data_IF_787519435512
#
_entry.id   IF_787519435512
#
_cell.length_a   1.000
_cell.length_b   1.000
_cell.length_c   1.000
_cell.angle_alpha   90.00
_cell.angle_beta   90.00
_cell.angle_gamma   90.00
#
_symmetry.space_group_name_H-M   'P 1'
#
loop_
_entity.id
_entity.type
_entity.pdbx_description
1 polymer ?
#
# COMPACT_ATOMS: atom_id res chain seq x y z
N UNK A 1 -30.45 -44.60 -53.01
CA UNK A 1 -30.05 -45.48 -51.53
C UNK A 1 -28.25 -45.10 -51.19
N UNK A 2 -27.23 -45.25 -52.31
CA UNK A 2 -26.54 -44.98 -52.18
C UNK A 2 -25.95 -43.31 -52.19
N UNK A 3 -26.62 -42.70 -52.61
CA UNK A 3 -26.39 -40.90 -52.53
C UNK A 3 -26.95 -40.33 -50.94
N UNK A 4 -28.00 -41.16 -50.35
CA UNK A 4 -28.42 -40.30 -48.94
C UNK A 4 -27.05 -41.16 -48.01
N UNK A 5 -26.49 -42.13 -48.47
CA UNK A 5 -25.77 -42.88 -47.17
C UNK A 5 -24.25 -41.67 -47.34
N UNK A 6 -24.06 -41.49 -48.48
CA UNK A 6 -22.59 -40.47 -48.99
C UNK A 6 -22.92 -38.92 -48.24
N UNK A 7 -23.99 -38.56 -48.55
CA UNK A 7 -24.83 -37.40 -47.77
C UNK A 7 -24.48 -37.39 -46.16
N UNK A 8 -25.07 -38.70 -45.62
CA UNK A 8 -25.10 -38.75 -44.01
C UNK A 8 -23.87 -38.76 -43.34
N UNK A 9 -22.85 -39.91 -44.31
CA UNK A 9 -21.42 -39.84 -43.83
C UNK A 9 -20.75 -38.12 -44.03
N UNK A 10 -21.28 -37.72 -45.33
CA UNK A 10 -20.11 -36.55 -45.36
C UNK A 10 -21.06 -36.07 -43.77
N UNK A 11 -22.11 -34.89 -43.84
CA UNK A 11 -22.50 -34.39 -42.72
C UNK A 11 -22.01 -34.96 -41.65
N UNK A 12 -21.93 -36.39 -41.31
CA UNK A 12 -21.38 -36.63 -39.93
C UNK A 12 -20.14 -36.51 -39.72
N UNK A 13 -18.99 -36.16 -40.67
CA UNK A 13 -17.60 -36.22 -40.34
C UNK A 13 -17.56 -34.86 -40.76
N UNK A 14 -18.29 -33.87 -41.14
CA UNK A 14 -18.29 -32.60 -40.82
C UNK A 14 -18.81 -31.82 -39.35
N UNK A 15 -19.73 -32.55 -38.89
CA UNK A 15 -20.26 -32.56 -37.51
C UNK A 15 -18.21 -32.94 -36.69
N UNK A 16 -17.95 -34.00 -36.63
CA UNK A 16 -16.74 -34.54 -35.90
C UNK A 16 -15.67 -33.78 -36.10
N UNK A 17 -15.38 -33.33 -37.15
CA UNK A 17 -14.13 -32.61 -37.71
C UNK A 17 -14.30 -31.11 -36.87
N UNK A 18 -15.96 -30.29 -37.05
CA UNK A 18 -16.33 -29.12 -36.13
C UNK A 18 -16.23 -29.37 -34.50
N UNK A 19 -16.23 -30.36 -34.19
CA UNK A 19 -16.55 -30.72 -32.38
C UNK A 19 -14.98 -30.96 -31.85
N UNK A 20 -14.53 -31.58 -32.65
CA UNK A 20 -12.51 -31.69 -33.02
C UNK A 20 -12.22 -30.27 -32.95
N UNK A 21 -12.11 -29.16 -33.98
CA UNK A 21 -11.43 -28.13 -33.40
C UNK A 21 -12.21 -27.32 -32.57
N UNK A 22 -13.58 -27.12 -31.95
CA UNK A 22 -13.81 -26.20 -30.93
C UNK A 22 -12.84 -27.17 -29.48
N UNK A 23 -13.15 -28.24 -29.40
CA UNK A 23 -12.36 -29.32 -28.20
C UNK A 23 -10.77 -28.98 -28.56
N UNK A 24 -10.04 -28.44 -29.28
CA UNK A 24 -8.83 -28.33 -29.48
C UNK A 24 -8.72 -26.82 -29.37
N UNK A 25 -9.59 -26.27 -29.39
CA UNK A 25 -9.11 -24.37 -28.96
C UNK A 25 -9.59 -24.31 -27.68
N UNK A 26 -10.57 -25.09 -27.05
CA UNK A 26 -10.71 -25.16 -25.89
C UNK A 26 -9.77 -25.94 -25.06
N UNK A 27 -8.86 -27.00 -25.55
CA UNK A 27 -7.52 -27.24 -25.05
C UNK A 27 -6.50 -26.56 -25.04
N UNK A 28 -6.31 -25.89 -25.91
CA UNK A 28 -5.28 -24.34 -25.91
C UNK A 28 -5.77 -23.29 -25.08
N UNK A 29 -6.77 -23.27 -24.80
CA UNK A 29 -7.29 -22.14 -24.22
C UNK A 29 -6.65 -23.13 -22.26
N UNK A 30 -7.08 -24.04 -22.13
CA UNK A 30 -6.48 -24.45 -20.71
C UNK A 30 -4.66 -24.48 -21.05
N UNK A 31 -4.41 -24.81 -21.84
CA UNK A 31 -2.44 -24.75 -21.69
C UNK A 31 -2.13 -23.61 -22.31
N UNK A 32 -2.47 -22.35 -22.92
CA UNK A 32 -1.85 -21.63 -23.31
C UNK A 32 -1.02 -20.66 -22.06
N UNK A 33 0.54 -20.64 -22.55
CA UNK A 33 1.27 -19.62 -21.66
C UNK A 33 1.44 -17.85 -22.24
N UNK A 34 0.58 -18.13 -23.10
CA UNK A 34 1.61 -16.58 -24.08
C UNK A 34 -0.18 -16.41 -24.86
N UNK A 35 -0.78 -15.57 -24.47
CA UNK A 35 -2.10 -15.26 -25.28
C UNK A 35 -2.20 -14.53 -26.52
N UNK A 36 -0.81 -14.05 -27.00
CA UNK A 36 -0.83 -13.82 -28.72
C UNK A 36 -0.82 -14.94 -29.40
N UNK A 37 -0.62 -16.11 -29.27
CA UNK A 37 -0.62 -17.39 -29.85
C UNK A 37 -1.58 -17.98 -29.88
N UNK A 38 -2.75 -17.78 -28.46
CA UNK A 38 -3.98 -18.17 -28.50
C UNK A 38 -4.63 -17.50 -29.35
N UNK A 39 -3.91 -16.22 -29.44
CA UNK A 39 -5.47 -15.22 -30.74
C UNK A 39 -5.05 -15.61 -31.86
N UNK A 40 -3.79 -15.71 -32.33
CA UNK A 40 -3.49 -16.37 -33.60
C UNK A 40 -4.48 -17.35 -34.12
N UNK A 41 -4.72 -18.27 -33.12
CA UNK A 41 -5.54 -19.53 -33.63
C UNK A 41 -7.26 -18.92 -34.06
N UNK A 42 -7.78 -18.08 -33.12
CA UNK A 42 -8.92 -17.72 -33.05
C UNK A 42 -9.54 -17.37 -34.45
N UNK A 43 -8.77 -16.50 -35.61
CA UNK A 43 -9.51 -16.52 -37.23
C UNK A 43 -9.21 -17.75 -37.63
N UNK A 44 -8.17 -18.67 -37.30
CA UNK A 44 -7.76 -19.57 -38.10
C UNK A 44 -9.26 -20.65 -38.16
N UNK A 45 -9.40 -20.87 -36.56
CA UNK A 45 -10.35 -21.70 -36.10
C UNK A 45 -12.07 -21.65 -36.19
N UNK A 46 -11.75 -20.03 -36.61
CA UNK A 46 -13.17 -19.19 -36.82
C UNK A 46 -13.52 -19.30 -38.31
N UNK A 47 -12.46 -19.53 -39.12
CA UNK A 47 -12.55 -19.48 -40.77
C UNK A 47 -12.99 -20.66 -40.91
N UNK A 48 -12.54 -22.13 -40.32
CA UNK A 48 -12.19 -23.23 -40.83
C UNK A 48 -13.78 -23.75 -40.09
N UNK A 49 -14.33 -23.57 -38.86
CA UNK A 49 -15.33 -23.64 -38.73
C UNK A 49 -17.08 -23.88 -39.58
N UNK A 50 -16.78 -22.32 -39.96
CA UNK A 50 -17.59 -22.14 -41.41
C UNK A 50 -17.21 -22.39 -42.62
N UNK A 51 -16.07 -23.28 -42.76
CA UNK A 51 -15.83 -23.07 -44.27
C UNK A 51 -15.49 -21.99 -44.64
N UNK A 52 -14.95 -20.94 -44.79
CA UNK A 52 -14.81 -19.54 -45.23
C UNK A 52 -13.08 -19.28 -45.20
N UNK A 53 -13.18 -18.14 -46.40
CA UNK A 53 -11.64 -18.01 -46.77
C UNK A 53 -10.79 -17.13 -46.03
N UNK A 54 -11.22 -16.11 -45.40
CA UNK A 54 -11.15 -15.59 -44.42
C UNK A 54 -11.81 -15.04 -43.16
N UNK A 55 -10.78 -15.07 -41.99
CA UNK A 55 -11.27 -14.47 -40.50
C UNK A 55 -10.14 -13.18 -39.90
N UNK A 56 -10.80 -12.32 -39.40
CA UNK A 56 -10.05 -11.60 -38.38
C UNK A 56 -10.62 -10.77 -37.13
N UNK A 57 -9.86 -11.40 -36.20
CA UNK A 57 -9.74 -10.58 -34.82
C UNK A 57 -8.94 -9.49 -34.86
N UNK A 58 -10.35 -8.32 -33.86
CA UNK A 58 -9.65 -7.27 -33.97
C UNK A 58 -9.76 -7.00 -32.66
N UNK A 59 -8.49 -7.08 -31.19
CA UNK A 59 -8.70 -7.20 -29.80
C UNK A 59 -8.74 -5.67 -29.30
N UNK A 60 -9.87 -5.45 -28.04
CA UNK A 60 -9.34 -3.98 -27.54
C UNK A 60 -8.69 -3.89 -26.24
N UNK A 61 -7.88 -2.92 -26.03
CA UNK A 61 -7.25 -2.79 -24.49
C UNK A 61 -8.43 -2.43 -23.78
N UNK A 62 -7.76 -2.52 -22.22
CA UNK A 62 -8.72 -2.38 -20.90
C UNK A 62 -9.77 -0.80 -21.10
N UNK A 63 -9.01 0.38 -21.91
CA UNK A 63 -9.45 1.31 -22.05
C UNK A 63 -10.65 1.74 -23.11
N UNK A 64 -10.48 -0.03 -23.92
CA UNK A 64 -11.24 0.65 -25.35
C UNK A 64 -10.16 0.79 -26.59
N UNK A 65 -9.07 0.97 -26.51
CA UNK A 65 -8.25 1.29 -27.59
C UNK A 65 -8.33 -0.36 -28.81
N UNK A 66 -7.80 0.32 -29.71
CA UNK A 66 -7.71 -1.04 -30.60
C UNK A 66 -6.57 -1.84 -30.15
N UNK A 67 -6.28 -2.77 -29.94
CA UNK A 67 -5.03 -3.32 -29.70
C UNK A 67 -4.18 -3.80 -30.68
N UNK A 68 -2.97 -2.79 -31.51
CA UNK A 68 -2.59 -3.17 -32.38
C UNK A 68 -2.17 -4.26 -32.84
N UNK A 69 -0.92 -4.21 -31.78
CA UNK A 69 0.13 -5.45 -31.79
C UNK A 69 -0.42 -6.59 -31.71
N UNK A 70 -1.93 -6.97 -31.23
CA UNK A 70 -2.64 -8.33 -31.32
C UNK A 70 -3.45 -8.63 -32.32
N UNK A 71 -3.53 -7.53 -33.44
CA UNK A 71 -4.69 -7.81 -34.26
C UNK A 71 -3.82 -9.19 -35.09
N UNK A 72 -5.00 -10.41 -34.91
CA UNK A 72 -5.00 -11.47 -35.93
C UNK A 72 -5.46 -11.69 -37.10
N UNK A 73 -5.60 -12.27 -38.10
CA UNK A 73 -5.79 -12.62 -39.41
C UNK A 73 -5.28 -14.10 -40.11
N UNK A 74 -6.44 -14.87 -40.86
CA UNK A 74 -6.07 -16.00 -41.64
C UNK A 74 -4.73 -15.46 -42.44
N UNK A 75 -4.71 -16.51 -42.79
CA UNK A 75 -2.79 -16.03 -43.30
C UNK A 75 -3.06 -15.84 -45.36
N UNK A 76 -4.76 -15.53 -45.16
CA UNK A 76 -5.26 -15.34 -46.88
C UNK A 76 -4.75 -13.45 -47.25
N UNK A 77 -4.65 -13.30 -48.39
CA UNK A 77 -3.65 -12.39 -48.53
C UNK A 77 -4.52 -10.99 -48.73
N UNK A 78 -6.12 -10.94 -48.52
CA UNK A 78 -7.24 -10.21 -48.45
C UNK A 78 -7.28 -10.22 -47.11
N UNK A 79 -6.98 -10.82 -45.69
CA UNK A 79 -6.57 -10.45 -44.33
C UNK A 79 -5.32 -9.69 -43.98
N UNK A 80 -4.33 -10.18 -44.80
CA UNK A 80 -3.40 -9.16 -44.58
C UNK A 80 -3.10 -8.14 -44.98
N UNK A 81 -3.75 -7.61 -45.88
CA UNK A 81 -3.74 -6.08 -46.02
C UNK A 81 -4.96 -5.30 -45.57
N UNK A 82 -5.63 -6.24 -44.92
CA UNK A 82 -6.71 -5.70 -43.97
C UNK A 82 -6.48 -5.07 -42.75
N UNK A 83 -5.22 -6.26 -42.11
CA UNK A 83 -4.23 -5.90 -41.34
C UNK A 83 -4.17 -4.68 -41.24
N UNK A 84 -3.44 -4.71 -42.38
CA UNK A 84 -2.38 -3.33 -42.48
C UNK A 84 -2.79 -2.13 -42.57
N UNK A 85 -4.47 -2.04 -42.92
CA UNK A 85 -5.07 -1.04 -42.75
C UNK A 85 -5.93 -0.62 -41.59
N UNK A 86 -5.91 -1.67 -40.74
CA UNK A 86 -6.41 -1.35 -39.41
C UNK A 86 -4.96 -1.06 -38.42
N UNK A 87 -4.52 -1.48 -38.48
CA UNK A 87 -2.90 -0.77 -37.89
C UNK A 87 -3.03 0.74 -38.13
N UNK A 88 -2.94 0.97 -39.59
CA UNK A 88 -2.99 2.43 -39.85
C UNK A 88 -4.10 3.42 -39.11
N UNK A 89 -5.42 2.71 -39.10
CA UNK A 89 -6.27 2.93 -38.86
C UNK A 89 -6.39 4.23 -37.57
N UNK A 90 -6.67 5.50 -37.18
CA UNK A 90 -6.73 6.22 -36.59
C UNK A 90 -7.68 6.82 -36.25
N UNK A 91 -8.59 5.92 -34.96
CA UNK A 91 -9.67 6.96 -34.94
C UNK A 91 -9.82 7.98 -34.86
N UNK A 92 -10.32 8.71 -35.55
CA UNK A 92 -9.99 10.30 -35.16
C UNK A 92 -10.52 10.83 -33.75
N UNK A 93 -9.46 12.01 -33.20
CA UNK A 93 -9.97 12.97 -32.16
C UNK A 93 -10.89 13.09 -31.57
N UNK A 94 -11.96 13.19 -32.24
CA UNK A 94 -13.03 14.03 -32.22
C UNK A 94 -14.28 13.16 -31.13
N UNK A 95 -13.79 11.87 -30.80
CA UNK A 95 -15.07 10.92 -30.23
C UNK A 95 -14.48 10.48 -28.74
N UNK A 96 -14.95 11.83 -28.01
CA UNK A 96 -14.84 11.81 -26.43
C UNK A 96 -15.95 9.96 -26.70
N UNK A 97 -14.88 9.69 -25.42
CA UNK A 97 -15.72 8.29 -25.05
C UNK A 97 -17.42 7.82 -25.06
N UNK A 98 -17.83 7.62 -26.11
CA UNK A 98 -19.43 7.79 -26.73
C UNK A 98 -19.46 6.27 -27.04
N UNK A 99 -20.39 5.46 -26.35
CA UNK A 99 -20.60 4.19 -26.30
C UNK A 99 -20.21 3.38 -27.25
N UNK A 100 -19.73 2.28 -26.06
CA UNK A 100 -19.25 0.60 -27.36
C UNK A 100 -19.61 0.93 -28.37
N UNK A 101 -20.77 0.79 -28.82
CA UNK A 101 -21.50 0.68 -30.01
C UNK A 101 -20.92 1.55 -31.01
N UNK A 102 -21.02 2.96 -31.29
CA UNK A 102 -20.25 3.87 -32.44
C UNK A 102 -19.25 3.61 -32.25
N UNK A 103 -18.14 3.02 -32.13
CA UNK A 103 -16.60 2.40 -32.19
C UNK A 103 -16.28 1.45 -32.80
N UNK A 104 -17.74 0.78 -32.45
CA UNK A 104 -18.01 -1.14 -33.27
C UNK A 104 -18.26 -0.60 -34.70
N UNK A 105 -19.48 0.27 -34.76
CA UNK A 105 -19.66 0.45 -36.16
C UNK A 105 -18.66 1.35 -37.20
N UNK A 106 -18.01 2.22 -36.45
CA UNK A 106 -16.89 3.00 -37.32
C UNK A 106 -15.73 1.87 -37.90
N UNK A 107 -15.60 0.45 -37.12
CA UNK A 107 -14.84 -0.29 -37.56
C UNK A 107 -15.50 -1.16 -38.83
N UNK A 108 -16.72 -1.27 -38.35
CA UNK A 108 -17.04 -2.50 -39.09
C UNK A 108 -17.62 -2.16 -40.86
N UNK A 109 -17.95 -0.17 -40.54
CA UNK A 109 -17.39 -0.01 -41.79
C UNK A 109 -16.56 0.05 -42.58
N UNK A 110 -15.42 0.52 -41.81
CA UNK A 110 -13.76 0.29 -42.31
C UNK A 110 -13.93 -1.21 -42.89
N UNK A 111 -14.08 -1.73 -42.30
CA UNK A 111 -14.15 -3.57 -42.95
C UNK A 111 -14.95 -3.87 -43.81
N UNK A 112 -16.25 -3.41 -44.14
CA UNK A 112 -16.65 -3.73 -45.13
C UNK A 112 -16.45 -2.98 -46.39
N UNK A 113 -15.92 -1.39 -46.29
CA UNK A 113 -15.13 -0.43 -47.25
C UNK A 113 -14.22 -1.15 -47.74
N UNK A 114 -13.10 -2.08 -47.12
CA UNK A 114 -12.28 -3.08 -47.65
C UNK A 114 -12.89 -4.53 -48.14
N UNK A 115 -13.64 -4.60 -47.85
CA UNK A 115 -14.30 -5.73 -48.91
C UNK A 115 -15.50 -5.88 -49.17
N UNK A 116 -15.82 -4.98 -50.26
CA UNK A 116 -17.17 -4.69 -50.47
C UNK A 116 -17.95 -5.23 -51.14
N UNK A 117 -17.06 -6.73 -51.23
CA UNK A 117 -18.17 -7.84 -52.54
C UNK A 117 -18.09 -9.25 -51.67
N UNK A 118 -17.86 -9.22 -50.27
CA UNK A 118 -17.69 -10.07 -49.59
C UNK A 118 -18.19 -10.51 -48.98
N UNK A 119 -19.15 -11.34 -48.49
CA UNK A 119 -20.18 -11.89 -47.44
C UNK A 119 -19.96 -11.73 -46.12
N UNK A 120 -19.95 -10.64 -45.15
CA UNK A 120 -19.30 -10.54 -44.18
C UNK A 120 -20.20 -11.02 -42.67
N UNK A 121 -19.73 -11.48 -41.75
CA UNK A 121 -20.65 -11.53 -40.57
C UNK A 121 -19.22 -10.84 -39.45
N UNK A 122 -19.98 -10.23 -38.43
CA UNK A 122 -19.00 -9.86 -37.16
C UNK A 122 -19.70 -9.96 -35.63
N UNK A 123 -19.43 -10.46 -35.08
CA UNK A 123 -19.19 -10.69 -33.65
C UNK A 123 -18.80 -10.53 -32.78
N UNK A 124 -19.50 -9.61 -31.42
CA UNK A 124 -18.12 -9.10 -30.34
C UNK A 124 -17.73 -9.98 -29.33
N UNK A 125 -16.33 -9.80 -29.34
CA UNK A 125 -15.63 -10.75 -28.66
C UNK A 125 -16.20 -10.15 -27.13
N UNK A 126 -16.74 -10.42 -25.52
CA UNK A 126 -17.27 -10.39 -24.52
C UNK A 126 -16.41 -11.04 -23.57
N UNK A 127 -16.58 -10.22 -22.35
CA UNK A 127 -15.68 -10.26 -21.23
C UNK A 127 -16.60 -9.84 -20.07
N UNK A 128 -17.33 -10.68 -18.95
CA UNK A 128 -17.79 -9.84 -18.04
C UNK A 128 -18.62 -8.89 -18.38
N UNK A 129 -19.47 -8.97 -19.65
CA UNK A 129 -20.34 -7.99 -20.13
C UNK A 129 -19.76 -6.59 -20.41
N UNK A 130 -18.44 -6.69 -21.09
CA UNK A 130 -17.75 -5.71 -21.95
C UNK A 130 -17.16 -6.55 -23.39
N UNK A 131 -17.15 -5.17 -23.99
CA UNK A 131 -16.51 -5.73 -25.15
C UNK A 131 -15.46 -5.66 -25.30
N UNK A 132 -14.62 -7.09 -25.63
CA UNK A 132 -13.05 -7.24 -25.70
C UNK A 132 -12.07 -7.17 -27.24
N UNK A 133 -13.19 -6.49 -28.08
CA UNK A 133 -12.86 -7.23 -29.55
C UNK A 133 -13.77 -7.27 -30.14
N UNK A 134 -13.63 -7.85 -31.65
CA UNK A 134 -14.44 -8.06 -33.03
C UNK A 134 -13.96 -8.79 -33.73
N UNK A 135 -14.61 -10.14 -34.03
CA UNK A 135 -14.30 -11.16 -34.74
C UNK A 135 -15.09 -11.24 -36.00
N UNK A 136 -14.30 -11.02 -37.10
CA UNK A 136 -14.81 -10.63 -38.33
C UNK A 136 -14.85 -12.21 -38.95
N UNK A 137 -15.73 -12.97 -40.03
CA UNK A 137 -15.59 -14.20 -40.92
C UNK A 137 -16.13 -13.26 -42.14
N UNK A 138 -15.49 -13.48 -43.36
CA UNK A 138 -15.94 -13.49 -44.68
C UNK A 138 -15.71 -14.78 -45.37
N UNK A 139 -16.22 -14.78 -46.80
CA UNK A 139 -16.12 -15.05 -47.56
C UNK A 139 -16.25 -14.10 -49.08
N UNK A 140 -15.44 -14.41 -49.77
CA UNK A 140 -15.29 -13.15 -50.89
C UNK A 140 -15.94 -13.44 -51.98
N UNK A 141 -17.03 -14.43 -52.82
CA UNK A 141 -18.16 -14.69 -53.43
C UNK A 141 -19.37 -14.54 -52.45
N UNK A 142 -20.46 -13.50 -52.88
CA UNK A 142 -21.06 -13.00 -52.36
C UNK A 142 -22.20 -13.88 -52.09
N UNK A 143 -22.18 -15.30 -52.47
CA UNK A 143 -23.35 -15.94 -52.59
C UNK A 143 -23.09 -17.15 -50.77
N UNK A 144 -22.18 -16.96 -50.03
CA UNK A 144 -22.67 -17.14 -48.69
C UNK A 144 -24.26 -16.80 -48.03
N UNK A 145 -24.62 -18.12 -47.85
CA UNK A 145 -25.58 -17.68 -46.57
C UNK A 145 -24.93 -18.07 -44.90
N UNK A 146 -25.22 -16.96 -44.58
CA UNK A 146 -24.94 -16.99 -42.99
C UNK A 146 -25.88 -17.62 -42.42
N UNK A 147 -25.30 -19.26 -41.63
CA UNK A 147 -26.96 -19.90 -40.96
C UNK A 147 -26.84 -19.84 -39.90
N UNK A 148 -28.02 -19.83 -38.89
CA UNK A 148 -27.56 -19.60 -37.12
C UNK A 148 -26.77 -20.72 -37.06
N UNK A 149 -26.16 -21.69 -37.01
CA UNK A 149 -25.71 -22.86 -36.59
C UNK A 149 -24.07 -22.07 -37.15
N UNK A 150 -23.90 -21.19 -38.12
CA UNK A 150 -22.28 -20.66 -38.46
C UNK A 150 -22.56 -19.40 -37.28
N UNK A 151 -23.15 -18.59 -37.01
CA UNK A 151 -23.38 -17.35 -36.49
C UNK A 151 -23.18 -17.94 -34.75
N UNK A 152 -23.48 -19.10 -34.33
CA UNK A 152 -23.16 -20.09 -33.35
C UNK A 152 -22.03 -20.53 -32.98
N UNK A 153 -21.19 -21.01 -34.28
CA UNK A 153 -19.91 -21.37 -33.70
C UNK A 153 -18.97 -19.99 -33.58
N UNK A 154 -19.21 -19.00 -34.73
CA UNK A 154 -18.36 -17.49 -34.72
C UNK A 154 -18.41 -17.46 -33.35
N UNK A 155 -19.51 -16.53 -32.84
CA UNK A 155 -19.43 -16.67 -31.09
C UNK A 155 -19.28 -17.50 -30.25
N UNK A 156 -18.97 -18.91 -30.69
CA UNK A 156 -18.58 -19.25 -29.37
C UNK A 156 -17.05 -19.00 -29.08
N UNK A 157 -16.82 -19.20 -30.46
CA UNK A 157 -14.93 -18.87 -30.55
C UNK A 157 -14.34 -17.42 -30.31
N UNK A 158 -15.62 -16.17 -30.77
CA UNK A 158 -15.29 -15.58 -29.81
C UNK A 158 -15.36 -15.21 -27.92
N UNK A 159 -16.49 -16.57 -27.84
CA UNK A 159 -16.64 -16.33 -26.52
C UNK A 159 -15.08 -16.92 -25.59
N UNK A 160 -14.74 -17.79 -26.33
CA UNK A 160 -13.31 -18.29 -25.77
C UNK A 160 -12.39 -17.59 -26.05
N UNK A 161 -12.03 -16.74 -27.05
CA UNK A 161 -11.09 -14.95 -27.49
C UNK A 161 -11.34 -14.27 -25.37
N UNK A 162 -12.40 -13.85 -25.56
CA UNK A 162 -12.64 -12.90 -24.61
C UNK A 162 -12.61 -13.44 -23.00
N UNK A 163 -13.01 -15.28 -22.65
CA UNK A 163 -12.19 -15.53 -21.76
C UNK A 163 -10.52 -15.79 -21.55
N UNK A 164 -9.90 -15.72 -22.97
CA UNK A 164 -8.65 -15.85 -22.54
C UNK A 164 -8.17 -14.97 -22.37
N UNK A 165 -8.99 -13.30 -23.37
CA UNK A 165 -8.13 -11.95 -22.54
C UNK A 165 -8.59 -11.70 -21.45
N UNK A 166 -9.26 -12.01 -20.91
CA UNK A 166 -9.98 -11.96 -19.37
C UNK A 166 -8.78 -12.42 -18.29
N UNK A 167 -8.75 -13.94 -18.58
CA UNK A 167 -7.88 -14.33 -17.83
C UNK A 167 -6.00 -13.75 -17.99
N UNK A 168 -5.71 -13.65 -18.98
CA UNK A 168 -4.56 -12.68 -19.20
C UNK A 168 -4.19 -11.36 -18.61
N UNK A 169 -5.33 -10.40 -18.42
CA UNK A 169 -5.72 -9.77 -17.86
C UNK A 169 -5.45 -9.44 -16.03
N UNK A 170 -6.40 -10.29 -15.50
CA UNK A 170 -6.50 -11.30 -14.46
C UNK A 170 -5.16 -11.30 -13.87
N UNK A 171 -4.31 -12.23 -14.80
CA UNK A 171 -2.82 -12.87 -13.83
C UNK A 171 -1.91 -11.47 -14.52
N UNK A 172 -2.16 -10.72 -15.26
CA UNK A 172 -1.37 -9.69 -15.36
C UNK A 172 -1.07 -8.46 -13.75
N UNK A 173 -3.00 -8.59 -13.60
CA UNK A 173 -2.88 -7.51 -12.84
C UNK A 173 -2.39 -7.94 -11.26
N UNK A 174 -2.76 -9.53 -10.79
CA UNK A 174 -2.25 -10.54 -9.63
C UNK A 174 -0.41 -10.53 -9.76
N UNK A 175 0.01 -10.70 -10.83
CA UNK A 175 1.75 -10.28 -11.00
C UNK A 175 2.10 -8.86 -10.57
N UNK A 176 1.24 -7.60 -10.64
CA UNK A 176 1.48 -6.45 -10.79
C UNK A 176 1.16 -5.72 -9.03
N UNK A 177 0.09 -6.52 -8.77
CA UNK A 177 0.00 -6.69 -7.34
C UNK A 177 0.82 -7.11 -6.35
N UNK A 178 1.05 -8.01 -6.74
CA UNK A 178 2.12 -9.10 -5.98
C UNK A 178 3.68 -8.22 -6.17
N UNK A 179 3.98 -8.21 -6.82
CA UNK A 179 5.40 -7.03 -7.21
C UNK A 179 5.12 -6.10 -6.25
N UNK A 180 3.88 -4.54 -6.39
CA UNK A 180 4.12 -3.75 -5.33
C UNK A 180 3.55 -4.07 -4.06
N UNK A 181 3.19 -4.94 -3.50
CA UNK A 181 3.26 -5.50 -2.20
C UNK A 181 4.37 -6.23 -1.76
N UNK A 182 5.64 -6.60 -2.91
CA UNK A 182 6.99 -6.85 -2.41
C UNK A 182 7.36 -5.99 -1.82
N UNK A 183 7.26 -5.05 -2.97
CA UNK A 183 8.12 -2.94 -2.84
C UNK A 183 7.72 -2.82 -1.64
N UNK A 184 6.92 -2.78 -1.15
CA UNK A 184 6.23 -2.36 0.19
C UNK A 184 6.63 -3.42 1.49
N UNK A 185 6.78 -4.31 0.96
CA UNK A 185 7.19 -5.19 2.14
C UNK A 185 8.57 -4.79 2.54
N UNK A 186 9.11 -4.55 1.31
CA UNK A 186 10.87 -4.11 1.84
C UNK A 186 10.96 -3.15 2.29
N UNK A 187 10.01 -1.92 2.06
CA UNK A 187 10.48 -0.21 2.63
C UNK A 187 9.68 -0.70 3.68
N UNK A 188 8.88 -1.69 4.26
CA UNK A 188 8.64 -1.83 5.94
C UNK A 188 9.93 -2.40 6.73
N UNK A 189 10.72 -3.33 6.13
CA UNK A 189 11.35 -3.68 6.38
C UNK A 189 12.68 -2.65 6.89
N UNK A 190 12.92 -1.79 6.07
CA UNK A 190 14.06 -1.05 5.90
C UNK A 190 13.78 0.13 6.89
N UNK A 191 12.38 0.68 7.08
CA UNK A 191 12.02 1.39 8.01
C UNK A 191 11.94 0.76 9.38
N UNK A 192 11.31 -0.33 9.84
CA UNK A 192 11.56 -0.96 11.00
C UNK A 192 13.24 -1.17 11.72
N UNK A 193 14.01 -1.37 10.53
CA UNK A 193 15.60 -0.67 10.83
C UNK A 193 15.82 0.30 11.39
N UNK A 194 14.82 1.42 11.15
CA UNK A 194 15.47 2.81 11.57
C UNK A 194 15.36 3.15 12.67
N UNK A 195 14.09 2.07 13.46
CA UNK A 195 13.24 2.77 14.70
C UNK A 195 14.54 1.76 15.54
N UNK A 196 14.16 1.85 17.35
CA UNK A 196 15.39 1.01 17.90
C UNK A 196 14.47 -0.05 18.09
N UNK A 197 15.42 -1.04 17.71
CA UNK A 197 15.14 -2.73 17.96
C UNK A 197 15.24 -3.03 19.43
N UNK A 198 16.32 -2.65 20.29
CA UNK A 198 16.03 -2.67 21.78
C UNK A 198 16.26 -1.11 22.30
N UNK A 199 15.78 -1.00 23.70
CA UNK A 199 16.00 -0.17 24.34
C UNK A 199 17.29 0.20 24.87
N UNK A 200 17.78 1.52 24.86
CA UNK A 200 19.31 1.98 25.42
C UNK A 200 19.58 1.51 27.05
N UNK A 201 20.01 0.81 27.55
CA UNK A 201 20.77 1.04 28.82
C UNK A 201 21.23 2.06 29.14
N UNK A 202 20.37 2.72 30.12
CA UNK A 202 20.57 4.11 30.85
C UNK A 202 20.78 4.02 32.29
N UNK A 203 21.58 4.25 33.27
CA UNK A 203 21.94 4.43 34.37
C UNK A 203 20.99 4.70 35.26
N UNK A 204 20.25 4.13 36.54
CA UNK A 204 19.13 4.86 37.07
C UNK A 204 17.75 5.34 36.24
N UNK A 205 17.54 4.20 35.54
CA UNK A 205 16.14 4.36 34.58
C UNK A 205 15.75 2.83 33.81
N UNK A 206 14.64 2.64 33.97
CA UNK A 206 14.46 1.21 33.12
C UNK A 206 13.56 1.51 31.87
N UNK A 207 13.57 1.13 31.10
CA UNK A 207 13.12 1.04 29.59
C UNK A 207 12.41 0.61 28.78
N UNK A 208 11.40 0.50 28.48
CA UNK A 208 10.48 -0.32 27.52
C UNK A 208 9.73 0.31 26.29
N UNK A 209 9.94 -0.05 25.35
CA UNK A 209 9.00 0.60 23.78
C UNK A 209 8.89 0.03 22.95
N UNK A 210 7.82 0.04 22.36
CA UNK A 210 6.80 -1.06 21.44
C UNK A 210 6.13 -0.17 20.28
N UNK A 211 6.04 -0.13 19.02
CA UNK A 211 5.57 0.14 18.06
C UNK A 211 4.46 -1.22 17.86
N UNK A 212 3.49 -0.97 17.19
CA UNK A 212 2.92 -1.81 16.89
C UNK A 212 2.02 -1.06 15.95
N UNK A 213 2.35 -1.47 14.31
CA UNK A 213 1.95 -0.87 12.85
C UNK A 213 0.87 -1.60 12.52
N UNK A 214 -0.40 -0.74 12.42
CA UNK A 214 -1.82 -0.77 11.43
C UNK A 214 -1.44 -0.97 9.81
N UNK A 215 0.08 -0.72 9.08
CA UNK A 215 0.33 -0.93 7.36
C UNK A 215 1.56 -1.32 7.56
N UNK A 216 1.57 -1.55 6.78
CA UNK A 216 3.25 -2.23 6.21
C UNK A 216 4.06 -1.06 6.57
N UNK A 217 4.31 -0.04 6.11
CA UNK A 217 4.94 1.54 6.64
C UNK A 217 3.91 2.29 7.80
N UNK A 218 4.23 2.93 8.38
CA UNK A 218 3.94 3.81 9.43
C UNK A 218 4.83 4.93 9.40
N UNK A 219 3.76 5.60 10.12
CA UNK A 219 4.45 7.32 10.35
C UNK A 219 4.84 7.36 12.18
N UNK A 220 4.64 7.05 12.67
CA UNK A 220 4.95 6.71 14.03
C UNK A 220 6.69 6.00 13.75
N UNK A 221 7.07 7.46 14.79
CA UNK A 221 8.81 7.35 15.58
C UNK A 221 8.81 7.83 16.83
N UNK A 222 9.84 6.77 17.39
CA UNK A 222 10.64 7.15 18.44
C UNK A 222 11.47 6.45 18.38
N UNK A 223 12.70 7.40 19.38
CA UNK A 223 13.84 7.17 19.52
C UNK A 223 14.85 7.19 20.46
N UNK A 224 15.85 6.62 21.09
CA UNK A 224 16.39 7.20 22.14
C UNK A 224 17.95 7.27 21.95
N UNK A 225 17.94 8.58 21.24
CA UNK A 225 19.35 8.95 20.93
C UNK A 225 20.57 9.61 22.25
N UNK A 226 21.73 9.51 22.37
CA UNK A 226 22.48 9.92 23.21
C UNK A 226 23.24 11.75 22.64
N UNK A 227 23.06 12.47 23.31
CA UNK A 227 23.08 14.12 23.12
C UNK A 227 24.69 14.42 22.90
N UNK A 228 25.35 13.65 23.76
CA UNK A 228 27.14 13.79 23.34
C UNK A 228 27.48 12.76 23.39
N UNK A 229 28.07 12.08 22.05
CA UNK A 229 28.57 11.06 21.38
C UNK A 229 30.08 10.59 22.19
N UNK A 230 30.77 12.11 22.13
CA UNK A 230 32.41 12.37 22.73
C UNK A 230 32.10 11.97 23.67
N UNK A 231 31.31 11.62 24.88
CA UNK A 231 31.36 10.67 25.65
C UNK A 231 31.50 9.34 25.87
N UNK A 232 31.53 8.60 24.65
CA UNK A 232 30.90 7.30 24.25
C UNK A 232 31.91 6.28 24.53
N UNK A 233 33.24 6.69 25.32
CA UNK A 233 33.67 5.70 25.88
C UNK A 233 33.07 4.53 27.08
N UNK A 234 33.62 4.22 28.02
CA UNK A 234 33.14 3.39 29.15
C UNK A 234 32.34 4.42 29.89
N UNK A 235 31.63 4.74 29.59
CA UNK A 235 30.51 5.91 30.53
C UNK A 235 29.35 6.40 29.71
N UNK A 236 28.80 5.79 28.54
CA UNK A 236 28.07 5.81 27.21
C UNK A 236 27.00 6.39 28.45
N UNK A 237 26.49 4.81 29.50
CA UNK A 237 25.09 4.63 30.34
C UNK A 237 24.74 6.09 31.46
N UNK A 238 26.19 6.68 31.63
CA UNK A 238 25.97 8.41 32.06
C UNK A 238 25.70 9.69 31.64
N UNK A 239 25.53 9.55 30.16
CA UNK A 239 25.53 10.44 29.37
C UNK A 239 23.78 11.10 29.55
N UNK A 240 23.73 11.75 28.64
CA UNK A 240 22.22 12.83 28.86
C UNK A 240 21.67 12.24 27.72
N UNK A 241 20.23 11.45 27.28
CA UNK A 241 19.87 11.18 26.06
C UNK A 241 18.94 11.91 26.01
N UNK A 242 18.35 11.88 24.73
CA UNK A 242 17.30 12.44 23.89
C UNK A 242 16.20 11.10 23.98
N UNK A 243 15.48 11.46 24.33
CA UNK A 243 13.66 10.44 24.38
C UNK A 243 13.00 11.20 23.15
N UNK A 244 12.31 10.66 22.73
CA UNK A 244 11.40 11.35 21.06
C UNK A 244 10.58 10.90 20.78
N UNK A 245 9.34 11.28 20.49
CA UNK A 245 8.42 10.33 19.78
C UNK A 245 7.75 11.55 19.31
N UNK A 246 7.09 10.70 17.89
CA UNK A 246 6.37 11.47 17.05
C UNK A 246 5.68 10.57 16.36
N UNK A 247 4.50 10.85 15.17
CA UNK A 247 3.88 10.90 14.09
C UNK A 247 4.07 11.91 13.34
N UNK A 248 3.83 11.27 12.42
CA UNK A 248 3.79 12.12 10.33
C UNK A 248 2.13 11.61 9.86
N UNK A 249 1.51 13.23 10.00
CA UNK A 249 0.50 13.13 9.32
C UNK A 249 0.33 12.23 7.89
N UNK A 250 -0.87 11.08 7.95
CA UNK A 250 -0.85 10.66 7.20
C UNK A 250 -0.47 9.01 7.21
N UNK A 251 -0.52 8.26 6.41
CA UNK A 251 -0.55 6.68 6.42
C UNK A 251 0.46 6.19 5.05
N UNK A 252 1.15 4.89 5.04
CA UNK A 252 1.59 4.39 4.83
C UNK A 252 3.08 4.66 3.97
N UNK A 253 3.85 4.57 2.68
CA UNK A 253 5.21 4.91 2.41
C UNK A 253 4.78 6.51 2.49
N UNK A 254 4.32 7.59 1.96
CA UNK A 254 4.84 8.73 2.03
C UNK A 254 4.45 9.17 3.39
N UNK A 255 4.18 9.31 4.36
CA UNK A 255 4.37 9.36 5.73
C UNK A 255 5.46 8.21 6.57
N UNK A 256 5.88 7.34 6.09
CA UNK A 256 7.39 6.40 6.38
C UNK A 256 8.79 6.97 5.38
N UNK A 257 8.34 8.18 4.42
CA UNK A 257 9.58 8.53 4.01
C UNK A 257 9.69 9.72 4.65
N UNK A 258 8.58 10.38 4.84
CA UNK A 258 9.09 11.88 5.67
C UNK A 258 9.37 11.36 6.90
N UNK A 259 8.80 10.20 7.96
CA UNK A 259 9.86 10.11 9.38
C UNK A 259 11.13 9.95 9.00
N UNK A 260 11.32 9.11 8.39
CA UNK A 260 12.83 8.83 7.64
C UNK A 260 13.89 9.99 7.60
N UNK A 261 13.36 10.82 6.78
CA UNK A 261 13.86 12.18 6.54
C UNK A 261 13.74 13.16 8.48
N UNK A 262 12.77 12.84 8.93
CA UNK A 262 12.93 13.99 9.88
C UNK A 262 13.61 13.21 11.12
N UNK A 263 13.71 11.71 11.33
CA UNK A 263 14.70 10.98 12.39
C UNK A 263 16.15 11.62 11.47
N UNK A 264 16.20 11.95 10.53
CA UNK A 264 18.12 11.79 9.69
C UNK A 264 18.11 13.45 10.60
N UNK A 265 17.13 14.43 10.70
CA UNK A 265 17.44 15.58 10.52
C UNK A 265 17.25 15.95 12.14
N UNK A 266 16.64 15.64 13.46
CA UNK A 266 16.57 15.08 14.44
C UNK A 266 17.61 14.86 15.11
N UNK A 267 18.16 13.74 14.12
CA UNK A 267 19.89 12.62 14.90
C UNK A 267 20.66 13.81 14.79
N UNK A 268 20.63 14.34 13.66
CA UNK A 268 21.75 15.54 13.58
C UNK A 268 21.46 16.76 14.52
N UNK A 269 20.53 17.31 14.47
CA UNK A 269 20.33 18.43 15.50
C UNK A 269 20.47 18.40 17.09
N UNK A 270 20.25 16.88 17.56
CA UNK A 270 20.47 16.44 18.46
C UNK A 270 22.42 16.26 19.55
N UNK A 271 22.83 16.48 18.08
CA UNK A 271 24.71 16.32 18.22
C UNK A 271 24.63 17.60 19.01
N UNK A 272 23.85 18.73 18.12
CA UNK A 272 24.60 20.08 18.62
C UNK A 272 24.16 20.47 20.00
N UNK A 273 23.75 19.50 21.35
CA UNK A 273 23.48 19.92 22.09
C UNK A 273 22.52 21.25 22.89
N UNK A 274 21.93 21.78 22.06
CA UNK A 274 21.39 22.64 22.29
C UNK A 274 20.01 22.09 22.97
N UNK A 275 18.98 23.12 23.54
CA UNK A 275 18.34 22.44 24.65
C UNK A 275 16.40 22.34 24.05
N UNK A 276 15.69 21.39 23.89
CA UNK A 276 14.76 21.02 23.47
C UNK A 276 13.61 21.95 22.63
N UNK A 277 13.66 23.40 22.99
CA UNK A 277 12.56 24.39 22.48
C UNK A 277 13.61 24.62 21.15
N UNK A 278 15.04 24.80 21.06
CA UNK A 278 15.54 25.02 20.31
C UNK A 278 15.99 23.58 18.63
N UNK A 279 15.61 22.73 19.44
CA UNK A 279 15.91 21.97 18.80
C UNK A 279 14.15 21.51 18.16
N UNK A 280 13.26 21.58 18.47
CA UNK A 280 12.46 21.62 17.49
C UNK A 280 12.15 22.93 16.63
N UNK A 281 12.61 24.04 16.91
CA UNK A 281 12.24 25.50 16.61
C UNK A 281 12.98 24.90 14.95
N UNK A 282 14.58 24.55 15.40
CA UNK A 282 15.65 24.34 14.15
C UNK A 282 15.41 23.20 13.10
N UNK A 283 14.89 21.85 13.68
CA UNK A 283 14.20 21.21 13.11
C UNK A 283 12.64 21.57 11.90
N UNK A 284 11.84 22.42 12.91
CA UNK A 284 10.71 22.83 12.02
C UNK A 284 11.62 23.89 11.07
N UNK A 285 12.24 24.84 10.86
CA UNK A 285 13.40 24.90 9.79
C UNK A 285 13.31 24.11 8.77
N UNK A 286 14.66 23.42 9.28
CA UNK A 286 14.98 22.20 8.02
C UNK A 286 13.82 21.53 7.65
N UNK A 287 12.59 21.10 7.86
CA UNK A 287 11.58 20.31 7.34
C UNK A 287 10.71 21.24 6.99
N UNK A 288 10.20 22.60 7.18
CA UNK A 288 9.21 23.00 7.06
C UNK A 288 8.84 23.56 5.62
N UNK A 289 9.87 23.30 4.35
CA UNK A 289 9.58 23.15 2.26
C UNK A 289 9.58 22.17 2.26
N UNK A 290 9.77 20.95 2.77
CA UNK A 290 9.42 19.80 1.98
C UNK A 290 7.64 19.01 3.14
N UNK A 291 8.11 19.88 4.14
CA UNK A 291 6.57 19.81 4.62
C UNK A 291 5.55 20.23 3.73
N UNK A 292 5.50 21.80 3.90
CA UNK A 292 4.73 22.33 2.89
C UNK A 292 4.17 22.03 1.75
N UNK A 293 5.32 21.36 0.85
CA UNK A 293 5.07 20.38 -0.43
C UNK A 293 4.34 19.57 -0.55
N UNK A 294 4.36 18.90 0.72
CA UNK A 294 3.78 17.37 0.56
C UNK A 294 2.51 17.76 1.53
N UNK A 295 2.08 18.88 1.77
CA UNK A 295 1.15 19.56 2.45
C UNK A 295 0.58 18.34 3.65
N UNK A 296 1.46 18.13 4.52
CA UNK A 296 1.75 16.96 5.60
C UNK A 296 2.58 18.04 6.62
N UNK A 297 2.15 17.92 7.91
CA UNK A 297 2.79 18.24 9.27
C UNK A 297 2.81 16.81 10.25
N UNK A 298 3.92 17.02 11.26
CA UNK A 298 4.03 16.41 12.01
C UNK A 298 3.86 16.96 13.71
N UNK A 299 3.56 15.61 14.48
CA UNK A 299 3.37 16.14 15.85
C UNK A 299 4.98 15.75 16.63
N UNK A 300 5.52 16.29 17.55
CA UNK A 300 6.69 15.86 18.03
C UNK A 300 6.60 15.88 19.44
N UNK A 301 7.27 15.02 20.43
CA UNK A 301 7.56 15.50 21.74
C UNK A 301 8.71 15.25 22.20
N UNK A 302 9.74 15.84 22.12
CA UNK A 302 10.99 15.80 22.48
C UNK A 302 11.47 15.99 23.57
N UNK A 303 12.28 15.27 24.58
CA UNK A 303 12.84 15.45 25.84
C UNK A 303 14.26 15.10 26.29
N UNK A 304 15.08 15.74 26.76
CA UNK A 304 16.36 15.59 27.25
C UNK A 304 16.39 14.93 28.79
N UNK A 305 16.86 14.12 28.81
CA UNK A 305 17.48 13.26 30.13
C UNK A 305 18.55 13.25 31.09
N UNK A 306 18.98 13.96 31.76
CA UNK A 306 20.04 13.59 32.40
C UNK A 306 19.88 12.81 33.99
N UNK A 307 20.63 11.17 33.24
CA UNK A 307 20.69 10.06 34.67
C UNK A 307 20.93 10.48 35.92
N UNK A 308 21.55 11.48 35.96
CA UNK A 308 22.35 11.64 37.01
C UNK A 308 21.99 12.52 38.12
N UNK A 309 20.68 13.33 37.61
CA UNK A 309 20.27 14.41 38.28
C UNK A 309 18.49 13.97 38.29
N UNK A 310 18.10 13.07 37.43
CA UNK A 310 16.96 12.46 37.32
C UNK A 310 16.11 14.19 36.65
N UNK A 311 16.88 14.69 36.06
CA UNK A 311 16.29 15.68 35.38
C UNK A 311 15.50 15.76 33.67
N UNK A 312 14.38 16.04 33.74
CA UNK A 312 13.92 16.11 31.95
C UNK A 312 13.03 17.54 31.25
N UNK A 313 14.34 17.91 30.77
CA UNK A 313 13.44 19.06 29.98
C UNK A 313 12.85 18.32 28.52
N UNK A 314 11.89 19.19 28.46
CA UNK A 314 10.99 19.04 27.02
C UNK A 314 10.61 19.62 26.36
N UNK A 315 10.23 20.02 25.38
CA UNK A 315 9.58 21.02 24.62
C UNK A 315 8.30 19.49 23.92
N UNK A 316 6.99 20.46 23.50
CA UNK A 316 6.01 19.34 22.11
C UNK A 316 5.66 20.51 21.14
N UNK A 317 5.72 20.16 20.21
CA UNK A 317 4.88 19.92 19.32
C UNK A 317 3.69 19.83 18.51
N UNK A 318 2.51 19.91 19.69
CA UNK A 318 1.58 19.61 19.57
C UNK A 318 0.94 17.87 19.47
N UNK A 319 2.25 17.08 19.92
CA UNK A 319 2.37 15.85 20.43
C UNK A 319 0.99 15.45 21.47
N UNK A 320 0.52 14.59 21.46
CA UNK A 320 0.14 13.53 22.74
C UNK A 320 0.93 13.97 23.62
N UNK A 321 0.59 14.62 24.98
CA UNK A 321 1.24 15.14 26.14
C UNK A 321 1.45 13.53 26.91
N UNK A 322 2.90 13.59 27.24
CA UNK A 322 3.43 12.17 27.93
C UNK A 322 2.35 11.77 29.54
N UNK A 323 2.43 10.96 29.99
CA UNK A 323 1.39 10.88 30.97
C UNK A 323 2.51 10.32 32.31
N UNK A 324 3.01 11.00 33.49
CA UNK A 324 3.71 10.92 34.38
C UNK A 324 2.67 10.23 35.69
N UNK A 325 2.89 9.29 35.59
CA UNK A 325 2.76 8.90 37.50
C UNK A 325 3.52 9.19 38.40
N UNK A 326 3.38 10.04 39.10
CA UNK A 326 3.81 10.24 40.68
C UNK A 326 3.67 9.31 41.59
N UNK A 327 4.82 8.43 42.01
CA UNK A 327 4.64 7.34 42.80
C UNK A 327 4.22 7.64 44.30
N UNK A 328 4.87 8.64 44.77
CA UNK A 328 4.70 9.42 45.95
C UNK A 328 3.08 9.35 46.44
N UNK A 329 2.67 10.21 45.25
CA UNK A 329 1.47 11.17 45.14
C UNK A 329 0.07 10.15 45.33
N UNK A 330 0.57 9.41 43.89
CA UNK A 330 -0.28 8.24 43.20
C UNK A 330 -1.23 8.61 42.22
N UNK A 331 -1.00 10.08 41.60
CA UNK A 331 -1.46 11.10 40.63
C UNK A 331 -0.89 10.69 39.45
N UNK A 332 -1.19 10.89 37.94
CA UNK A 332 -0.90 11.31 37.17
C UNK A 332 -1.06 12.51 36.54
N UNK A 333 0.03 13.17 36.22
CA UNK A 333 -0.17 14.15 35.61
C UNK A 333 0.33 14.25 33.99
N UNK A 334 -0.05 15.27 33.48
CA UNK A 334 0.39 15.08 31.82
C UNK A 334 2.00 15.95 31.53
N UNK A 335 2.60 16.02 30.82
CA UNK A 335 3.40 17.16 30.65
C UNK A 335 4.05 17.74 29.29
N UNK A 336 3.18 18.69 29.20
CA UNK A 336 2.39 19.23 28.45
C UNK A 336 3.73 20.84 27.78
N UNK A 337 3.96 21.20 26.61
CA UNK A 337 4.32 22.33 26.93
C UNK A 337 4.12 22.84 25.38
N UNK A 338 3.96 24.62 25.43
CA UNK A 338 3.17 24.93 24.24
C UNK A 338 4.09 24.91 23.05
N UNK A 339 3.40 24.78 21.66
CA UNK A 339 4.13 24.55 20.83
C UNK A 339 2.87 24.17 19.56
N UNK A 340 3.27 24.36 18.52
CA UNK A 340 2.67 24.10 17.07
C UNK A 340 3.32 23.02 16.02
N UNK A 341 2.66 22.14 15.80
CA UNK A 341 2.65 21.57 14.73
C UNK A 341 3.79 21.59 13.97
N UNK A 342 5.34 20.82 13.66
CA UNK A 342 6.26 21.14 12.99
C UNK A 342 5.80 21.15 11.50
N UNK A 343 6.15 21.77 10.56
CA UNK A 343 5.62 21.97 8.88
C UNK A 343 4.15 23.16 9.00
N UNK A 344 3.86 23.66 9.90
CA UNK A 344 2.64 24.66 10.05
C UNK A 344 2.59 25.73 9.57
N UNK A 345 4.34 26.33 10.29
CA UNK A 345 4.24 27.67 10.59
C UNK A 345 5.76 27.78 10.18
N UNK A 346 6.66 28.33 9.34
CA UNK A 346 7.88 28.94 9.46
C UNK A 346 8.23 29.13 10.96
N UNK A 347 7.89 29.98 11.73
CA UNK A 347 8.56 30.81 12.67
C UNK A 347 7.78 30.25 13.74
N UNK A 348 7.39 29.26 13.89
CA UNK A 348 6.71 28.46 15.74
C UNK A 348 7.99 28.46 16.76
N UNK A 349 7.32 29.09 17.59
CA UNK A 349 7.70 28.87 18.64
C UNK A 349 7.23 28.22 19.77
N UNK A 350 8.35 27.14 20.64
CA UNK A 350 8.02 25.99 20.95
C UNK A 350 8.78 26.70 22.57
N UNK A 351 7.98 26.02 23.90
CA UNK A 351 8.42 26.43 25.24
C UNK A 351 9.19 25.50 25.81
N UNK A 352 9.68 25.64 26.70
CA UNK A 352 10.42 24.64 27.57
C UNK A 352 9.85 24.07 28.82
N UNK A 353 9.82 22.76 28.85
CA UNK A 353 9.18 22.74 30.13
C UNK A 353 10.46 21.95 30.83
N UNK A 354 9.92 21.52 32.00
CA UNK A 354 11.27 20.87 33.03
C UNK A 354 10.74 20.34 34.29
N UNK A 355 11.39 18.99 34.47
CA UNK A 355 10.85 18.20 35.64
C UNK A 355 11.99 17.61 36.48
N UNK A 356 11.47 17.26 37.56
CA UNK A 356 12.64 16.40 38.31
C UNK A 356 11.84 14.48 38.11
N UNK A 357 12.17 14.12 37.43
CA UNK A 357 11.85 12.19 37.98
C UNK A 357 12.45 11.66 39.37
N UNK A 358 10.95 10.94 40.54
CA UNK A 358 11.61 11.05 41.52
C UNK A 358 11.85 9.53 41.39
N UNK A 359 12.24 8.52 42.34
CA UNK A 359 12.11 6.98 42.50
C UNK A 359 10.72 6.69 42.57
N UNK A 360 10.30 5.43 41.79
CA UNK A 360 8.95 4.93 41.58
C UNK A 360 8.05 5.92 40.24
N UNK A 361 8.83 6.58 39.74
CA UNK A 361 7.98 7.63 39.00
C UNK A 361 8.01 6.80 37.50
N UNK A 362 7.11 7.17 36.57
CA UNK A 362 7.08 6.64 35.43
C UNK A 362 6.43 7.08 34.77
N UNK A 363 7.02 7.74 33.10
CA UNK A 363 6.70 8.28 32.42
C UNK A 363 6.40 7.61 31.46
N UNK A 364 5.44 7.51 30.91
CA UNK A 364 4.57 6.86 29.11
C UNK A 364 4.28 7.73 28.21
N UNK A 365 4.85 7.80 27.09
CA UNK A 365 5.23 8.46 25.78
C UNK A 365 3.79 7.50 24.79
N UNK A 366 2.96 8.02 24.22
CA UNK A 366 2.11 7.36 23.28
C UNK A 366 1.72 8.25 22.33
N UNK A 367 1.22 7.48 21.10
CA UNK A 367 0.96 7.81 20.16
C UNK A 367 -0.85 7.68 20.02
N UNK A 368 -1.59 8.51 19.38
CA UNK A 368 -2.55 8.71 19.35
C UNK A 368 -3.65 7.27 18.78
N UNK A 369 -3.01 6.91 17.81
CA UNK A 369 -3.29 5.05 17.48
C UNK A 369 -3.40 4.35 18.89
N UNK A 370 -3.50 4.37 20.24
CA UNK A 370 -3.24 3.82 20.84
C UNK A 370 -4.75 4.62 21.35
N UNK A 371 -5.21 5.81 21.85
CA UNK A 371 -6.13 5.99 22.17
C UNK A 371 -7.11 6.10 21.00
N UNK A 372 -7.31 6.33 20.35
CA UNK A 372 -8.23 6.34 19.39
C UNK A 372 -8.46 4.83 18.52
N UNK A 373 -8.09 3.26 18.83
CA UNK A 373 -7.99 2.42 18.43
C UNK A 373 -9.28 2.15 18.95
N UNK A 374 -10.03 1.58 17.39
CA UNK A 374 -11.45 1.22 17.77
C UNK A 374 -11.92 -0.19 18.87
N UNK A 375 -13.05 -0.34 19.86
CA UNK A 375 -13.58 -1.13 20.60
C UNK A 375 -14.43 -1.84 19.62
N UNK A 376 -14.83 -3.04 19.92
CA UNK A 376 -15.56 -3.92 19.72
C UNK A 376 -17.38 -2.91 19.56
N UNK A 377 -17.78 -2.19 20.22
CA UNK A 377 -18.65 -1.24 20.53
C UNK A 377 -18.63 -0.21 19.70
N UNK A 378 -17.32 0.21 18.73
CA UNK A 378 -17.14 1.46 18.19
C UNK A 378 -17.00 2.34 18.60
N UNK A 379 -16.65 2.50 19.98
CA UNK A 379 -16.17 3.35 20.46
C UNK A 379 -14.49 3.24 21.19
N UNK A 380 -13.62 4.40 20.64
CA UNK A 380 -12.36 4.59 21.00
C UNK A 380 -11.91 4.40 22.61
N UNK A 381 -10.96 3.63 22.51
CA UNK A 381 -9.90 3.46 23.70
C UNK A 381 -10.10 4.39 24.09
N UNK A 382 -9.46 5.39 23.76
CA UNK A 382 -9.44 6.98 24.90
C UNK A 382 -8.56 7.06 25.55
N UNK A 383 -7.87 8.53 25.95
CA UNK A 383 -6.76 8.63 27.21
C UNK A 383 -7.41 8.47 28.41
N UNK A 384 -8.69 8.37 28.93
CA UNK A 384 -9.03 7.86 30.16
C UNK A 384 -9.26 6.66 30.41
N UNK A 385 -9.24 5.67 29.44
CA UNK A 385 -9.24 4.32 29.83
C UNK A 385 -7.54 3.91 29.81
N UNK A 386 -6.58 4.91 28.73
CA UNK A 386 -5.12 4.44 29.16
C UNK A 386 -4.77 5.15 30.30
N UNK A 387 -4.61 6.16 30.79
CA UNK A 387 -4.90 6.44 32.33
C UNK A 387 -5.29 5.73 33.55
N UNK A 388 -6.35 4.92 33.04
CA UNK A 388 -6.49 3.54 34.74
C UNK A 388 -6.22 2.50 34.06
N UNK A 389 -5.62 2.08 33.06
CA UNK A 389 -4.46 1.49 32.63
C UNK A 389 -3.02 1.43 33.45
N UNK A 390 -2.36 2.62 33.00
CA UNK A 390 -1.55 2.92 33.46
C UNK A 390 -1.29 3.00 34.93
N UNK A 391 -2.18 3.57 35.59
CA UNK A 391 -1.81 3.44 37.31
C UNK A 391 -2.31 2.17 37.99
N UNK A 392 -3.43 1.08 37.02
CA UNK A 392 -3.15 -0.17 37.19
C UNK A 392 -1.80 -0.52 37.56
N UNK A 393 -0.93 -0.98 36.60
CA UNK A 393 0.11 -1.14 35.86
C UNK A 393 1.06 -0.57 36.81
N UNK A 394 1.10 0.55 37.49
CA UNK A 394 2.14 1.12 38.29
C UNK A 394 1.87 0.97 39.74
N UNK A 395 0.32 0.72 39.86
CA UNK A 395 0.36 -0.30 40.94
C UNK A 395 0.90 -1.43 41.40
N UNK A 396 0.98 -2.34 40.45
CA UNK A 396 1.52 -3.55 40.67
C UNK A 396 2.79 -4.11 40.31
N UNK A 397 3.50 -3.01 40.85
CA UNK A 397 5.11 -2.80 41.01
C UNK A 397 6.20 -3.43 40.07
N UNK A 398 5.69 -3.43 38.92
CA UNK A 398 6.13 -4.20 37.37
C UNK A 398 6.93 -3.16 37.25
N UNK A 399 7.80 -3.58 36.48
CA UNK A 399 9.32 -3.24 35.73
C UNK A 399 8.77 -2.41 34.17
N UNK A 400 9.69 -1.41 33.35
CA UNK A 400 8.72 -1.19 32.29
C UNK A 400 8.59 -1.86 31.17
N UNK A 401 8.80 -3.12 31.38
CA UNK A 401 8.23 -3.85 29.99
C UNK A 401 7.22 -4.67 30.76
N UNK A 402 6.70 -4.93 32.06
CA UNK A 402 5.77 -5.35 32.80
C UNK A 402 4.26 -4.43 32.33
N UNK A 403 4.85 -2.84 32.65
CA UNK A 403 4.11 -1.91 32.18
C UNK A 403 3.39 -2.15 30.96
N UNK A 404 4.75 -2.13 30.20
CA UNK A 404 4.09 -2.06 28.38
C UNK A 404 3.13 -3.26 28.29
N UNK A 405 3.42 -4.38 28.32
CA UNK A 405 2.96 -5.99 28.00
C UNK A 405 1.72 -5.34 28.55
N UNK A 406 1.61 -5.19 30.05
CA UNK A 406 0.07 -4.88 30.44
C UNK A 406 -0.85 -3.62 29.99
N UNK A 407 -0.69 -2.62 29.37
CA UNK A 407 -0.61 -1.97 28.68
C UNK A 407 -1.56 -2.27 26.94
N UNK A 408 -0.65 -3.00 26.90
CA UNK A 408 -0.71 -3.79 25.43
C UNK A 408 -2.23 -5.06 25.70
N UNK A 409 -1.50 -5.29 26.26
CA UNK A 409 -2.48 -6.86 26.88
C UNK A 409 -4.78 -5.59 26.95
N UNK A 410 -4.50 -4.85 27.74
CA UNK A 410 -5.72 -4.07 27.80
C UNK A 410 -6.69 -3.39 26.54
N UNK A 411 -5.49 -2.51 25.74
CA UNK A 411 -5.24 -2.44 24.06
C UNK A 411 -6.34 -3.80 23.73
N UNK A 412 -5.53 -4.78 23.42
CA UNK A 412 -5.71 -6.04 22.59
C UNK A 412 -7.27 -6.18 23.02
N UNK A 413 -7.56 -6.56 24.62
CA UNK A 413 -9.18 -7.17 24.96
C UNK A 413 -10.18 -6.14 24.52
N UNK A 414 -9.51 -4.76 24.28
CA UNK A 414 -10.87 -3.55 24.02
C UNK A 414 -10.72 -3.86 22.61
N UNK A 415 -9.65 -3.65 21.54
CA UNK A 415 -9.97 -3.62 20.30
C UNK A 415 -10.75 -5.47 19.89
N UNK A 416 -10.36 -6.41 20.57
CA UNK A 416 -10.77 -7.89 20.04
C UNK A 416 -9.91 -8.56 19.20
N UNK A 417 -10.48 -10.16 19.16
CA UNK A 417 -8.91 -10.82 18.48
C UNK A 417 -9.34 -10.54 16.80
N UNK A 418 -10.41 -10.12 15.84
CA UNK A 418 -10.81 -10.26 14.47
C UNK A 418 -10.99 -8.72 13.88
N UNK A 419 -10.18 -7.97 14.65
CA UNK A 419 -9.96 -6.63 14.40
C UNK A 419 -8.41 -6.09 14.36
N UNK A 420 -8.16 -5.27 13.28
CA UNK A 420 -6.78 -4.84 13.32
C UNK A 420 -6.92 -3.21 12.97
N UNK A 421 -5.38 -2.61 14.40
CA UNK A 421 -5.22 -1.20 14.46
C UNK A 421 -5.56 -0.29 13.38
N UNK A 422 -6.58 0.86 13.46
CA UNK A 422 -6.43 2.06 12.12
C UNK A 422 -5.17 2.67 12.13
N UNK A 423 -4.43 3.09 12.94
CA UNK A 423 -3.52 3.45 13.26
C UNK A 423 -2.45 2.99 13.66
N UNK A 424 -1.22 3.47 13.82
CA UNK A 424 0.18 3.02 14.36
C UNK A 424 0.13 3.06 15.79
N UNK A 425 0.43 2.12 16.76
CA UNK A 425 0.17 2.19 18.31
C UNK A 425 1.45 2.11 19.10
N UNK A 426 1.77 3.24 19.70
CA UNK A 426 3.57 3.30 19.97
C UNK A 426 3.21 3.92 21.48
N UNK A 427 3.86 3.17 22.24
CA UNK A 427 4.41 3.29 23.93
C UNK A 427 5.75 2.85 23.87
N UNK A 428 6.21 3.96 24.83
CA UNK A 428 7.75 4.17 25.71
C UNK A 428 7.28 4.69 27.02
N UNK A 429 7.72 3.38 27.95
CA UNK A 429 7.48 3.40 29.07
C UNK A 429 9.30 3.68 29.91
N UNK A 430 9.38 4.85 30.24
CA UNK A 430 10.08 5.07 31.51
C UNK A 430 10.28 5.19 32.68
N UNK A 431 11.08 4.08 33.30
CA UNK A 431 10.25 3.79 34.92
C UNK A 431 11.58 4.15 35.96
N UNK A 432 11.48 4.86 36.93
CA UNK A 432 12.62 5.30 38.03
C UNK A 432 12.42 3.92 38.74
N UNK A 433 13.50 3.23 39.36
CA UNK A 433 13.39 2.36 40.09
C UNK A 433 13.51 2.98 41.45
N UNK A 434 12.77 2.56 42.37
CA UNK A 434 13.11 2.14 43.85
C UNK A 434 14.06 2.85 44.40
N UNK A 435 15.01 1.76 44.08
CA UNK A 435 16.51 1.99 44.79
C UNK A 435 17.41 2.62 43.94
N UNK A 436 17.17 4.02 43.45
CA UNK A 436 18.22 4.67 42.89
C UNK A 436 19.53 5.10 44.20
N UNK A 437 20.72 4.40 44.08
CA UNK A 437 22.26 5.16 44.76
C UNK A 437 22.39 6.32 43.65
N UNK A 438 21.69 7.30 44.15
CA UNK A 438 22.31 8.61 43.26
C UNK A 438 23.81 8.51 43.67
N UNK A 439 25.21 8.75 42.42
CA UNK A 439 25.84 8.83 43.54
C UNK A 439 25.91 10.15 44.66
N UNK A 440 26.35 9.78 45.31
CA UNK A 440 26.85 11.09 46.39
C UNK A 440 27.73 12.38 46.18
N UNK A 441 27.00 13.40 45.62
CA UNK A 441 28.02 14.48 44.91
C UNK A 441 28.49 14.66 46.86
N UNK A 442 30.54 14.13 46.31
CA UNK A 442 30.93 14.53 47.39
C UNK A 442 31.40 16.02 47.46
N UNK A 443 30.73 17.04 48.24
CA UNK A 443 31.57 18.47 47.94
C UNK A 443 32.70 18.25 48.42
N UNK A 444 33.81 18.60 47.33
CA UNK A 444 35.09 19.40 47.64
C UNK A 444 34.75 20.50 48.08
N UNK A 445 35.01 20.38 49.76
CA UNK A 445 35.49 21.50 50.24
C UNK A 445 36.90 22.06 49.96
N UNK A 446 37.36 23.34 49.29
CA UNK A 446 37.92 24.39 48.72
C UNK A 446 38.30 24.24 50.40
N UNK A 447 39.57 24.09 50.83
CA UNK A 447 40.74 24.59 51.41
C UNK A 447 41.78 25.23 50.94
#
# INVERSE_FOLDING_TARGET
>A
MASLRQLFDSLSSEQRRNQDLLVSLGFALRSFTNLQRFLELVPVVASRLVGVEGALLVPFQSDGRLWRDQLQGTPAESSQDLLRRLAAFEPGTAVGFGSDDQQLLALDRLVQRCLPKAALFATSVTARGRTRGRLYVYARTGSMVWTEVHRRHVQLVADLAGVAIENDQMLQDARRHERVDRQLSIGAEIQAQLLPDRCPVIEGVDLAARCRPAFQVGGDYYDFIPTRPELIGRRRERGRWALVMGDVMGKGVPAGLLMTMLRGMLRAEVLSGLPPDRILHDLNQLAQEDLAQSHRFVTLFYSDLDPRTLRLRYANAAHNPPLLWRAERRVIMRLDAAGLLIGLQPEAEFALGEIRLEPGDVLLYYTDGVTEAPGITGDRFDEARLIRALETACRSGQGAQGILESLFERLDRFVGPDRQLEDDASLVVLKVPEAVTLPSVQGRSIA
#
